data_IF_624186358997
#
_entry.id   IF_624186358997
#
_cell.length_a   1.000
_cell.length_b   1.000
_cell.length_c   1.000
_cell.angle_alpha   90.00
_cell.angle_beta   90.00
_cell.angle_gamma   90.00
#
_symmetry.space_group_name_H-M   'P 1'
#
loop_
_entity.id
_entity.type
_entity.pdbx_description
1 polymer ?
#
# COMPACT_ATOMS: atom_id res chain seq x y z
N UNK A 1 -26.48 -3.51 6.22
CA UNK A 1 -24.91 -4.29 6.22
C UNK A 1 -25.14 -4.75 4.77
N UNK A 2 -26.50 -5.59 4.33
CA UNK A 2 -26.53 -6.79 3.65
C UNK A 2 -26.37 -5.43 2.19
N UNK A 3 -27.31 -4.68 2.39
CA UNK A 3 -27.51 -3.39 0.95
C UNK A 3 -26.36 -3.18 0.50
N UNK A 4 -25.39 -2.83 2.00
CA UNK A 4 -23.85 -2.17 1.16
C UNK A 4 -22.82 -3.26 0.41
N UNK A 5 -23.01 -4.43 1.15
CA UNK A 5 -22.17 -5.34 0.48
C UNK A 5 -22.38 -5.88 -0.83
N UNK A 6 -24.19 -5.83 -0.69
CA UNK A 6 -24.36 -6.44 -2.09
C UNK A 6 -24.67 -5.60 -3.02
N UNK A 7 -24.15 -4.69 -3.19
CA UNK A 7 -24.27 -3.12 -4.17
C UNK A 7 -23.19 -3.25 -4.73
N UNK A 8 -21.90 -3.09 -3.33
CA UNK A 8 -20.41 -2.75 -3.73
C UNK A 8 -20.21 -4.23 -4.68
N UNK A 9 -20.77 -5.74 -4.27
CA UNK A 9 -20.36 -7.26 -4.71
C UNK A 9 -20.67 -6.74 -6.59
N UNK A 10 -21.98 -6.24 -6.80
CA UNK A 10 -22.58 -6.10 -7.68
C UNK A 10 -21.91 -4.94 -9.15
N UNK A 11 -21.93 -4.21 -8.69
CA UNK A 11 -20.67 -2.71 -8.93
C UNK A 11 -19.23 -3.17 -9.37
N UNK A 12 -18.26 -4.42 -8.54
CA UNK A 12 -17.30 -5.07 -8.75
C UNK A 12 -17.17 -5.37 -10.25
N UNK A 13 -18.63 -6.69 -10.40
CA UNK A 13 -18.77 -7.36 -11.39
C UNK A 13 -19.09 -6.95 -12.31
N UNK A 14 -20.06 -5.98 -12.62
CA UNK A 14 -20.37 -4.51 -13.80
C UNK A 14 -19.01 -3.81 -14.41
N UNK A 15 -17.77 -3.76 -13.42
CA UNK A 15 -16.93 -3.14 -13.68
C UNK A 15 -16.25 -3.88 -14.45
N UNK A 16 -16.08 -4.71 -13.60
CA UNK A 16 -14.70 -5.90 -14.61
C UNK A 16 -15.62 -6.36 -15.92
N UNK A 17 -16.77 -6.63 -16.11
CA UNK A 17 -17.17 -6.84 -17.45
C UNK A 17 -17.08 -5.51 -18.52
N UNK A 18 -17.59 -4.51 -17.86
CA UNK A 18 -16.89 -3.39 -18.82
C UNK A 18 -15.59 -3.17 -19.37
N UNK A 19 -14.74 -2.98 -18.30
CA UNK A 19 -13.22 -3.09 -18.52
C UNK A 19 -12.93 -4.34 -19.69
N UNK A 20 -13.29 -5.39 -19.25
CA UNK A 20 -12.92 -6.81 -20.36
C UNK A 20 -13.44 -6.79 -21.58
N UNK A 21 -14.35 -5.99 -21.43
CA UNK A 21 -16.03 -5.73 -23.10
C UNK A 21 -15.36 -4.78 -24.33
N UNK A 22 -14.55 -3.43 -23.08
CA UNK A 22 -14.32 -2.00 -24.04
C UNK A 22 -12.89 -2.52 -24.14
N UNK A 23 -12.27 -3.00 -23.52
CA UNK A 23 -10.70 -3.03 -23.44
C UNK A 23 -10.15 -1.34 -23.55
N UNK A 24 -10.22 -1.03 -22.52
CA UNK A 24 -9.43 0.81 -22.38
C UNK A 24 -7.91 0.73 -22.15
N UNK A 25 -7.77 1.27 -23.23
CA UNK A 25 -6.69 1.52 -23.48
C UNK A 25 -5.15 0.70 -24.56
N UNK A 26 -4.89 1.65 -24.48
CA UNK A 26 -3.85 0.92 -26.05
C UNK A 26 -2.26 0.03 -25.54
N UNK A 27 -1.99 -1.03 -25.47
CA UNK A 27 -1.10 -1.83 -25.26
C UNK A 27 -0.04 -1.21 -26.11
N UNK A 28 0.21 -0.44 -27.59
CA UNK A 28 1.47 -0.14 -28.26
C UNK A 28 1.97 0.63 -27.29
N UNK A 29 0.96 1.93 -26.59
CA UNK A 29 2.18 2.88 -25.86
C UNK A 29 2.76 2.59 -24.65
N UNK A 30 2.43 1.18 -24.21
CA UNK A 30 3.29 0.53 -23.04
C UNK A 30 4.74 0.39 -23.37
N UNK A 31 4.89 0.09 -24.51
CA UNK A 31 6.45 -0.20 -25.20
C UNK A 31 7.51 0.64 -25.22
N UNK A 32 6.64 2.15 -25.41
CA UNK A 32 7.30 3.55 -26.12
C UNK A 32 7.83 4.38 -24.11
N UNK A 33 6.66 3.93 -23.49
CA UNK A 33 7.25 4.50 -22.21
C UNK A 33 8.76 2.98 -22.10
N UNK A 34 9.66 4.36 -21.88
CA UNK A 34 10.86 4.15 -21.19
C UNK A 34 10.37 3.58 -20.02
N UNK A 35 11.11 2.99 -18.75
CA UNK A 35 10.78 2.35 -17.61
C UNK A 35 11.19 4.07 -16.90
N UNK A 36 10.30 5.03 -16.82
CA UNK A 36 10.16 6.08 -16.06
C UNK A 36 10.21 5.49 -14.52
N UNK A 37 11.81 5.43 -14.13
CA UNK A 37 12.50 5.05 -12.92
C UNK A 37 11.32 5.32 -11.75
N UNK A 38 10.11 4.96 -11.14
CA UNK A 38 9.06 5.39 -10.32
C UNK A 38 10.17 5.47 -8.95
N UNK A 39 10.86 6.74 -8.62
CA UNK A 39 11.13 6.55 -7.82
C UNK A 39 11.15 5.63 -6.65
N UNK A 40 12.15 5.05 -6.95
CA UNK A 40 12.20 3.87 -5.85
C UNK A 40 11.17 3.91 -4.38
N UNK A 41 10.26 3.21 -4.73
CA UNK A 41 8.92 3.59 -3.72
C UNK A 41 8.63 2.02 -3.57
N UNK A 42 8.94 1.01 -2.63
CA UNK A 42 9.19 -0.40 -2.66
C UNK A 42 7.30 -0.30 -2.66
N UNK A 43 6.83 -1.29 -3.27
CA UNK A 43 5.21 -1.25 -3.14
C UNK A 43 4.87 -1.72 -2.05
N UNK A 44 3.91 -1.29 -1.34
CA UNK A 44 3.77 -1.65 -0.15
C UNK A 44 3.02 -2.54 -0.27
N UNK A 45 3.78 -3.61 0.43
CA UNK A 45 3.08 -5.51 0.71
C UNK A 45 1.30 -5.39 0.99
N UNK A 46 0.25 -6.23 0.41
CA UNK A 46 -0.59 -5.69 0.34
C UNK A 46 -1.41 -6.17 1.62
N UNK A 47 -0.76 -7.25 1.98
CA UNK A 47 -0.79 -7.83 4.12
C UNK A 47 -0.56 -6.65 5.29
N UNK A 48 0.41 -5.86 4.69
CA UNK A 48 0.88 -5.01 5.45
C UNK A 48 -0.15 -4.08 5.68
N UNK A 49 -0.45 -3.74 4.06
CA UNK A 49 -2.21 -2.48 4.57
C UNK A 49 -2.94 -3.11 4.68
N UNK A 50 -3.39 -4.51 4.79
CA UNK A 50 -4.59 -4.55 5.50
C UNK A 50 -4.56 -5.15 7.03
N UNK A 51 -3.17 -5.34 7.48
CA UNK A 51 -2.84 -5.41 9.04
C UNK A 51 -3.03 -3.67 9.32
N UNK A 52 -2.54 -2.97 8.34
CA UNK A 52 -3.14 -1.31 8.81
C UNK A 52 -4.78 -0.81 8.97
N UNK A 53 -5.22 -1.55 8.54
CA UNK A 53 -6.55 -1.15 8.17
C UNK A 53 -7.23 -1.72 9.29
N UNK A 54 -6.68 -3.25 9.68
CA UNK A 54 -7.94 -3.69 11.01
C UNK A 54 -6.58 -3.12 12.46
N UNK A 55 -5.52 -2.55 12.41
CA UNK A 55 -5.23 -1.35 13.52
C UNK A 55 -6.22 0.11 13.65
N UNK A 56 -6.41 0.17 12.42
CA UNK A 56 -7.11 1.23 12.43
C UNK A 56 -8.51 1.00 12.62
N UNK A 57 -9.11 0.24 12.47
CA UNK A 57 -10.30 -0.22 13.31
C UNK A 57 -10.48 -0.35 14.32
N UNK A 58 -9.16 -0.76 15.16
CA UNK A 58 -9.29 -0.73 16.69
C UNK A 58 -8.19 -0.21 17.32
N UNK A 59 -8.54 1.39 17.15
CA UNK A 59 -7.31 2.20 17.75
C UNK A 59 -6.91 2.13 19.08
N UNK A 60 -5.44 2.16 19.41
CA UNK A 60 -4.96 2.26 20.50
C UNK A 60 -5.21 3.08 21.57
N UNK A 61 -5.38 4.56 20.51
CA UNK A 61 -5.75 5.57 21.59
C UNK A 61 -6.55 6.57 20.67
N UNK A 62 -7.66 6.73 21.24
CA UNK A 62 -8.83 7.86 20.27
C UNK A 62 -8.07 9.11 20.13
N UNK A 63 -7.47 9.75 21.25
CA UNK A 63 -7.07 10.94 21.56
C UNK A 63 -5.92 11.10 19.85
N UNK A 64 -5.06 10.26 20.00
CA UNK A 64 -4.21 10.26 18.87
C UNK A 64 -4.84 10.07 17.29
N UNK A 65 -6.16 8.68 17.57
CA UNK A 65 -6.71 8.71 16.21
C UNK A 65 -7.17 9.67 15.44
N UNK A 66 -7.44 11.00 16.45
CA UNK A 66 -8.11 12.16 15.35
C UNK A 66 -7.08 13.05 14.70
N UNK A 67 -5.93 12.74 14.98
CA UNK A 67 -4.82 13.40 14.34
C UNK A 67 -4.05 12.38 13.20
N UNK A 68 -4.09 11.58 13.67
CA UNK A 68 -2.96 10.17 13.26
C UNK A 68 -3.97 8.76 13.23
N UNK A 69 -2.58 7.86 11.47
CA UNK A 69 -3.42 6.77 11.81
C UNK A 69 -2.49 5.55 11.41
N UNK A 70 -2.62 4.53 11.62
CA UNK A 70 -1.57 3.49 11.61
C UNK A 70 -1.27 3.61 10.25
N UNK A 71 -0.09 3.39 9.82
CA UNK A 71 0.38 3.13 8.33
C UNK A 71 1.95 2.44 8.36
N UNK A 72 2.19 1.50 7.87
CA UNK A 72 3.40 0.64 7.42
C UNK A 72 4.49 1.23 6.57
N UNK A 73 5.59 1.62 6.42
CA UNK A 73 6.61 2.27 6.29
C UNK A 73 7.23 1.56 6.13
N UNK A 74 8.20 1.42 4.93
CA UNK A 74 9.59 0.86 4.52
C UNK A 74 10.61 1.42 3.89
N UNK A 75 11.50 1.37 5.12
CA UNK A 75 12.96 2.74 5.04
C UNK A 75 14.08 1.34 4.53
N UNK A 76 14.33 1.57 3.36
CA UNK A 76 15.96 1.19 2.30
C UNK A 76 17.16 1.40 3.77
N UNK A 77 17.68 0.91 4.36
CA UNK A 77 18.80 1.47 4.78
C UNK A 77 19.75 0.45 3.92
N UNK A 78 21.17 1.36 3.69
CA UNK A 78 22.57 0.65 2.98
C UNK A 78 23.19 -0.11 4.37
N UNK A 79 23.10 -1.25 4.34
CA UNK A 79 24.12 -1.71 5.50
C UNK A 79 25.06 -2.37 5.03
N UNK A 80 26.71 -2.35 5.27
CA UNK A 80 27.95 -2.41 4.77
C UNK A 80 27.84 -4.36 5.85
N UNK A 81 27.81 -5.07 4.59
CA UNK A 81 27.73 -6.34 5.61
C UNK A 81 29.28 -6.77 4.85
N UNK A 82 29.90 -7.28 5.52
CA UNK A 82 31.32 -8.12 5.54
C UNK A 82 31.38 -9.78 4.80
N UNK A 83 31.51 -9.80 3.23
CA UNK A 83 31.09 -10.90 2.94
C UNK A 83 32.77 -11.45 2.07
N UNK A 84 33.08 -12.64 2.88
CA UNK A 84 34.40 -13.32 2.15
C UNK A 84 35.26 -12.14 1.96
N UNK A 85 35.37 -11.54 3.28
CA UNK A 85 37.01 -10.44 3.22
C UNK A 85 36.51 -8.97 2.72
N UNK A 86 35.58 -8.95 1.52
CA UNK A 86 34.75 -7.59 1.04
C UNK A 86 33.91 -7.06 2.13
N UNK A 87 34.06 -5.72 2.15
CA UNK A 87 32.71 -4.72 2.38
C UNK A 87 31.72 -4.86 0.98
N UNK A 88 30.52 -5.12 1.27
CA UNK A 88 29.76 -4.99 0.08
C UNK A 88 28.09 -4.46 1.01
N UNK A 89 27.76 -3.52 0.09
CA UNK A 89 26.80 -2.43 0.21
C UNK A 89 25.69 -3.29 -0.10
N UNK A 90 24.88 -3.86 1.07
CA UNK A 90 23.52 -4.40 1.15
C UNK A 90 22.47 -3.46 1.59
N UNK A 91 21.56 -3.44 0.01
CA UNK A 91 20.33 -2.57 0.64
C UNK A 91 18.75 -3.34 1.56
N UNK A 92 19.18 -3.37 2.28
CA UNK A 92 18.09 -3.75 3.35
C UNK A 92 16.68 -3.31 3.77
N UNK A 93 15.72 -3.59 3.21
CA UNK A 93 13.93 -3.02 3.78
C UNK A 93 13.80 -3.83 4.61
N UNK A 94 13.91 -2.80 5.70
CA UNK A 94 13.31 -2.79 7.04
C UNK A 94 11.86 -2.23 7.06
N UNK A 95 11.04 -3.04 7.43
CA UNK A 95 9.46 -2.40 7.64
C UNK A 95 9.36 -2.03 9.42
N UNK A 96 9.02 -0.85 8.83
CA UNK A 96 8.79 -0.11 10.00
C UNK A 96 7.54 0.73 10.62
N UNK A 97 6.72 0.35 11.68
CA UNK A 97 4.85 0.56 11.93
C UNK A 97 5.43 2.08 12.54
N UNK A 98 5.20 2.80 12.06
CA UNK A 98 4.20 4.33 12.62
C UNK A 98 2.87 4.56 12.20
N UNK A 99 2.97 6.01 12.14
CA UNK A 99 1.38 6.70 12.43
C UNK A 99 2.04 8.13 11.55
N UNK A 100 0.87 7.88 10.37
CA UNK A 100 0.78 9.07 9.72
C UNK A 100 -0.03 10.39 9.91
N UNK A 101 0.46 11.30 9.95
CA UNK A 101 -0.65 12.43 10.43
C UNK A 101 -1.73 12.51 9.51
N UNK A 102 -2.71 12.08 9.83
CA UNK A 102 -4.12 12.52 9.39
C UNK A 102 -5.32 11.46 9.98
N UNK A 103 -5.91 12.07 10.19
CA UNK A 103 -7.18 11.41 11.09
C UNK A 103 -7.64 9.80 10.89
N UNK A 104 -7.65 9.20 11.68
CA UNK A 104 -8.26 7.97 11.30
C UNK A 104 -9.86 7.80 11.20
N UNK A 105 -10.46 8.16 10.97
CA UNK A 105 -12.37 7.96 10.62
C UNK A 105 -13.12 6.91 10.75
N UNK A 106 -12.29 5.75 10.31
CA UNK A 106 -12.48 3.99 10.64
C UNK A 106 -12.47 3.77 11.81
N UNK A 107 -11.54 4.45 13.18
CA UNK A 107 -11.85 3.88 14.02
C UNK A 107 -12.66 4.74 14.93
N UNK A 108 -13.75 6.09 14.16
CA UNK A 108 -14.71 6.14 15.28
C UNK A 108 -16.02 6.19 14.64
N UNK A 109 -16.19 4.62 13.72
CA UNK A 109 -17.52 4.58 12.87
C UNK A 109 -17.70 3.06 13.50
#
# INVERSE_FOLDING_TARGET
MTYYLFTTLMAVIIGIILVVSIHPGDPTVKDNLEPSKPGRKIPPKTLDAFLDLIRNIFPVNLISSCFRQASTFYVSEVEKILLNGTLKDVNITNIRHGYQDATNILGFI
#
